data_IF_689556094206
#
_entry.id   IF_689556094206
#
_cell.length_a   1.000
_cell.length_b   1.000
_cell.length_c   1.000
_cell.angle_alpha   90.00
_cell.angle_beta   90.00
_cell.angle_gamma   90.00
#
_symmetry.space_group_name_H-M   'P 1'
#
loop_
_entity.id
_entity.type
_entity.pdbx_description
1 polymer ?
#
# COMPACT_ATOMS: atom_id res chain seq x y z
N UNK A 1 6.91 45.97 -56.31
CA UNK A 1 8.01 46.12 -54.82
C UNK A 1 6.97 46.46 -54.28
N UNK A 2 6.44 45.75 -52.71
CA UNK A 2 7.32 44.67 -51.88
C UNK A 2 5.95 44.19 -51.16
N UNK A 3 5.58 42.48 -51.14
CA UNK A 3 4.66 41.95 -50.17
C UNK A 3 5.34 42.12 -48.77
N UNK A 4 4.93 42.14 -47.54
CA UNK A 4 5.13 41.53 -46.82
C UNK A 4 3.65 41.44 -45.42
N UNK A 5 3.82 39.26 -45.39
CA UNK A 5 2.94 38.79 -44.32
C UNK A 5 4.00 38.15 -42.84
N UNK A 6 3.24 38.25 -42.16
CA UNK A 6 3.75 37.07 -41.34
C UNK A 6 2.95 37.04 -39.79
N UNK A 7 2.21 36.61 -39.65
CA UNK A 7 2.01 35.13 -38.54
C UNK A 7 2.38 35.79 -37.59
N UNK A 8 1.38 35.40 -36.76
CA UNK A 8 1.44 35.43 -34.81
C UNK A 8 0.23 34.90 -34.13
N UNK A 9 -0.14 33.67 -34.17
CA UNK A 9 -0.88 33.07 -33.31
C UNK A 9 -0.58 31.73 -32.29
N UNK A 10 0.71 31.27 -32.79
CA UNK A 10 1.20 30.12 -32.41
C UNK A 10 1.87 29.34 -31.48
N UNK A 11 2.38 30.92 -30.53
CA UNK A 11 2.72 30.89 -29.31
C UNK A 11 2.94 30.55 -28.01
N UNK A 12 1.48 30.49 -27.75
CA UNK A 12 1.07 29.78 -26.36
C UNK A 12 0.38 29.21 -25.76
N UNK A 13 0.61 27.84 -26.69
CA UNK A 13 0.03 26.68 -26.09
C UNK A 13 1.06 25.50 -25.66
N UNK A 14 2.45 25.94 -25.77
CA UNK A 14 3.74 25.19 -25.67
C UNK A 14 4.06 25.32 -23.98
N UNK A 15 3.67 26.37 -23.54
CA UNK A 15 4.39 26.56 -21.88
C UNK A 15 3.58 25.68 -20.99
N UNK A 16 2.16 25.61 -20.90
CA UNK A 16 1.51 25.06 -20.19
C UNK A 16 1.98 23.22 -20.01
N UNK A 17 2.27 22.48 -21.02
CA UNK A 17 2.90 21.47 -21.43
C UNK A 17 4.01 21.03 -20.45
N UNK A 18 4.79 21.93 -20.51
CA UNK A 18 6.42 22.12 -19.85
C UNK A 18 6.47 22.00 -18.52
N UNK A 19 5.47 22.49 -17.54
CA UNK A 19 5.51 22.72 -16.43
C UNK A 19 4.41 21.50 -15.73
N UNK A 20 3.72 21.16 -16.44
CA UNK A 20 3.10 19.01 -15.86
C UNK A 20 3.92 18.60 -15.92
N UNK A 21 4.77 18.12 -16.49
CA UNK A 21 5.78 17.43 -17.36
C UNK A 21 6.85 17.62 -15.98
N UNK A 22 7.20 18.44 -15.22
CA UNK A 22 7.90 18.60 -14.44
C UNK A 22 7.42 18.36 -13.39
N UNK A 23 6.16 18.41 -12.65
CA UNK A 23 5.97 18.10 -11.53
C UNK A 23 5.49 16.46 -11.42
N UNK A 24 5.64 15.74 -12.40
CA UNK A 24 5.76 14.13 -12.07
C UNK A 24 7.36 13.44 -11.99
N UNK A 25 8.45 14.29 -12.28
CA UNK A 25 9.61 14.22 -12.18
C UNK A 25 10.40 13.53 -10.85
N UNK A 26 9.42 14.17 -10.13
CA UNK A 26 10.28 14.77 -8.58
C UNK A 26 10.09 13.66 -7.14
N UNK A 27 9.65 12.11 -7.67
CA UNK A 27 9.61 11.59 -6.75
C UNK A 27 11.13 10.96 -6.60
N UNK A 28 11.85 12.06 -5.79
CA UNK A 28 13.22 11.63 -5.43
C UNK A 28 13.70 10.39 -4.78
N UNK A 29 13.86 9.05 -5.27
CA UNK A 29 14.85 7.97 -4.51
C UNK A 29 14.87 8.06 -2.72
N UNK A 30 14.13 7.56 -1.92
CA UNK A 30 15.08 7.54 -0.62
C UNK A 30 16.70 7.86 -0.88
N UNK A 31 17.14 9.07 0.24
CA UNK A 31 18.46 9.37 0.05
C UNK A 31 18.89 8.59 1.11
N UNK A 32 20.05 7.92 0.91
CA UNK A 32 20.74 7.01 2.37
C UNK A 32 21.30 8.42 2.56
N UNK A 33 20.99 8.87 3.88
CA UNK A 33 21.82 9.46 4.95
C UNK A 33 22.75 9.00 6.02
N UNK A 34 24.31 8.97 5.58
CA UNK A 34 25.15 8.83 5.92
C UNK A 34 25.27 9.49 7.15
N UNK A 35 25.34 9.05 8.31
CA UNK A 35 25.65 9.57 9.85
C UNK A 35 26.68 9.57 9.62
N UNK A 36 27.59 10.67 9.49
CA UNK A 36 29.36 10.28 9.99
C UNK A 36 29.16 11.00 11.30
N UNK A 37 30.12 10.17 12.45
CA UNK A 37 30.69 10.40 13.63
C UNK A 37 32.00 11.56 13.61
N UNK A 38 32.26 12.39 13.66
CA UNK A 38 32.99 13.43 13.41
C UNK A 38 33.75 13.73 14.55
N UNK A 39 33.54 13.28 15.62
CA UNK A 39 34.24 13.37 16.85
C UNK A 39 35.66 12.28 16.81
N UNK A 40 36.49 12.34 17.59
CA UNK A 40 38.09 11.64 17.63
C UNK A 40 37.95 10.31 18.52
N UNK A 41 36.30 10.14 18.89
CA UNK A 41 36.20 8.90 20.02
C UNK A 41 35.20 7.71 19.64
N UNK A 42 34.98 8.26 17.79
CA UNK A 42 34.28 6.79 17.36
C UNK A 42 35.12 5.62 17.48
N UNK A 43 34.57 4.47 17.29
CA UNK A 43 35.12 2.92 16.75
C UNK A 43 35.01 2.99 15.44
N UNK A 44 36.34 3.03 14.70
CA UNK A 44 36.79 2.76 13.81
C UNK A 44 36.36 1.37 13.58
N UNK A 45 35.87 0.37 13.70
CA UNK A 45 35.97 -1.13 13.51
C UNK A 45 34.79 -1.92 13.70
N UNK A 46 33.89 -0.80 14.28
CA UNK A 46 32.18 -1.23 14.49
C UNK A 46 31.72 -1.32 13.08
N UNK A 47 31.07 -2.52 12.58
CA UNK A 47 30.22 -2.96 10.88
C UNK A 47 28.35 -2.20 11.49
N UNK A 48 28.44 -1.30 11.36
CA UNK A 48 26.80 -0.92 11.85
C UNK A 48 26.23 -1.28 10.19
N UNK A 49 25.17 -2.48 10.70
CA UNK A 49 24.18 -3.08 9.89
C UNK A 49 22.74 -2.54 9.86
N UNK A 50 22.64 -2.25 8.95
CA UNK A 50 21.41 -1.34 8.68
C UNK A 50 20.29 -2.79 8.49
N UNK A 51 19.34 -2.41 9.53
CA UNK A 51 18.36 -3.32 9.42
C UNK A 51 17.03 -3.04 8.43
N UNK A 52 16.77 -3.94 7.33
CA UNK A 52 15.67 -3.68 6.14
C UNK A 52 14.09 -4.50 7.14
N UNK A 53 13.04 -3.93 7.05
CA UNK A 53 11.63 -4.49 7.61
C UNK A 53 11.64 -4.77 6.28
N UNK A 54 11.14 -5.95 5.55
CA UNK A 54 10.33 -5.97 4.08
C UNK A 54 8.89 -6.07 4.02
N UNK A 55 8.56 -4.92 3.25
CA UNK A 55 7.19 -4.85 3.54
C UNK A 55 6.51 -6.27 2.96
N UNK A 56 5.57 -6.97 3.04
CA UNK A 56 4.77 -7.97 2.65
C UNK A 56 4.21 -7.90 1.47
N UNK A 57 4.42 -8.63 0.44
CA UNK A 57 3.88 -8.49 -1.28
C UNK A 57 2.22 -9.36 -0.88
N UNK A 58 1.76 -8.71 -1.24
CA UNK A 58 0.41 -9.02 -1.57
C UNK A 58 -0.15 -9.40 -3.39
N UNK A 59 0.02 -11.11 -3.37
CA UNK A 59 -0.48 -11.31 -4.29
C UNK A 59 -2.03 -11.36 -5.09
N UNK A 60 -2.45 -11.55 -4.40
CA UNK A 60 -4.23 -11.50 -4.89
C UNK A 60 -5.03 -10.69 -3.97
N UNK A 61 -5.79 -10.22 -4.56
CA UNK A 61 -7.29 -9.46 -3.68
C UNK A 61 -8.44 -10.06 -4.43
N UNK A 62 -9.52 -10.54 -3.60
CA UNK A 62 -10.55 -10.81 -3.75
C UNK A 62 -11.69 -10.22 -2.97
N UNK A 63 -12.20 -8.83 -3.30
CA UNK A 63 -13.40 -8.21 -2.97
C UNK A 63 -14.83 -8.48 -3.26
N UNK A 64 -15.42 -8.69 -2.23
CA UNK A 64 -16.87 -9.42 -2.36
C UNK A 64 -17.82 -9.42 -1.65
N UNK A 65 -19.26 -9.36 -2.14
CA UNK A 65 -20.08 -9.22 -1.16
C UNK A 65 -20.88 -10.63 -1.20
N UNK A 66 -21.14 -10.91 0.18
CA UNK A 66 -21.54 -12.68 0.50
C UNK A 66 -23.19 -12.23 1.51
N UNK A 67 -23.74 -13.17 1.23
CA UNK A 67 -25.47 -13.41 2.14
C UNK A 67 -25.01 -14.10 3.49
N UNK A 68 -24.46 -13.95 4.32
CA UNK A 68 -24.27 -14.72 5.10
C UNK A 68 -25.49 -14.17 6.29
N UNK A 69 -25.98 -15.56 6.64
CA UNK A 69 -26.92 -15.56 7.87
C UNK A 69 -28.31 -14.14 7.38
N UNK A 70 -29.08 -14.25 6.15
CA UNK A 70 -29.72 -13.47 5.55
C UNK A 70 -28.88 -12.08 5.86
N UNK A 71 -27.69 -11.35 5.77
CA UNK A 71 -26.79 -10.30 6.08
C UNK A 71 -25.95 -10.10 4.80
N UNK A 72 -26.30 -8.82 3.89
CA UNK A 72 -25.31 -8.83 3.11
C UNK A 72 -24.11 -8.16 3.55
N UNK A 73 -22.88 -9.14 3.58
CA UNK A 73 -21.26 -8.77 4.55
C UNK A 73 -20.49 -8.85 3.40
N UNK A 74 -19.68 -7.29 3.25
CA UNK A 74 -18.49 -7.08 2.48
C UNK A 74 -17.57 -8.02 3.03
N UNK A 75 -16.78 -8.69 2.10
CA UNK A 75 -15.48 -9.60 2.31
C UNK A 75 -14.13 -8.73 1.52
N UNK A 76 -13.12 -8.88 2.52
CA UNK A 76 -11.92 -8.93 1.17
C UNK A 76 -11.16 -9.96 1.26
N UNK A 77 -10.77 -11.05 0.83
CA UNK A 77 -9.40 -11.83 1.16
C UNK A 77 -8.49 -11.45 0.03
N UNK A 78 -7.30 -11.66 0.75
CA UNK A 78 -5.54 -11.52 -0.02
C UNK A 78 -5.13 -12.70 -0.06
N UNK A 79 -4.39 -12.73 -0.85
CA UNK A 79 -3.21 -13.95 -0.09
C UNK A 79 -1.64 -12.83 -0.71
N UNK A 80 -0.68 -13.21 0.62
CA UNK A 80 0.48 -12.47 0.53
C UNK A 80 1.13 -13.20 1.16
N UNK A 81 2.53 -13.12 0.78
CA UNK A 81 3.94 -13.30 1.37
C UNK A 81 5.18 -12.15 1.55
N UNK A 82 5.87 -12.61 2.25
CA UNK A 82 7.24 -12.11 2.68
C UNK A 82 8.60 -12.28 1.24
N UNK A 83 8.86 -11.19 0.96
CA UNK A 83 10.11 -11.51 -0.08
C UNK A 83 11.52 -11.61 0.48
N UNK A 84 11.44 -12.28 1.88
CA UNK A 84 12.61 -12.72 2.52
C UNK A 84 12.28 -13.63 3.40
N UNK A 85 13.27 -14.95 3.66
CA UNK A 85 13.12 -15.79 4.85
C UNK A 85 13.21 -14.76 6.92
N UNK A 86 12.48 -15.35 7.56
CA UNK A 86 12.73 -14.23 9.05
C UNK A 86 11.54 -14.13 9.48
N UNK A 87 10.65 -13.65 8.45
CA UNK A 87 9.65 -12.91 9.20
C UNK A 87 8.06 -14.11 8.92
N UNK A 88 7.75 -14.32 9.59
CA UNK A 88 5.98 -14.96 10.23
C UNK A 88 4.50 -13.90 9.75
N UNK A 89 3.82 -15.04 10.18
CA UNK A 89 2.65 -14.20 10.15
C UNK A 89 2.80 -13.58 12.05
N UNK A 90 3.38 -13.76 12.49
CA UNK A 90 3.48 -12.82 13.75
C UNK A 90 3.71 -11.78 13.75
N UNK A 91 4.46 -11.12 12.64
CA UNK A 91 5.23 -10.18 12.61
C UNK A 91 4.11 -9.66 11.29
N UNK A 92 3.40 -9.70 11.44
CA UNK A 92 2.32 -8.87 10.21
C UNK A 92 1.31 -8.10 10.82
N UNK A 93 1.41 -6.79 10.25
CA UNK A 93 0.46 -5.79 10.71
C UNK A 93 -0.26 -5.54 9.81
N UNK A 94 -1.79 -5.85 9.79
CA UNK A 94 -3.19 -5.27 8.96
C UNK A 94 -3.65 -3.53 8.98
N UNK A 95 -4.11 -3.12 8.31
CA UNK A 95 -4.63 -2.13 8.57
C UNK A 95 -5.87 -1.47 7.52
N UNK A 96 -6.76 -1.06 7.77
CA UNK A 96 -8.03 -0.43 7.20
C UNK A 96 -8.37 0.76 7.09
N UNK A 97 -8.91 1.21 6.13
CA UNK A 97 -9.17 2.58 5.80
C UNK A 97 -10.84 2.37 5.02
N UNK A 98 -12.08 2.96 5.31
CA UNK A 98 -13.18 3.50 4.49
C UNK A 98 -13.04 4.19 3.89
N UNK A 99 -12.12 5.53 4.14
CA UNK A 99 -12.11 7.07 4.17
C UNK A 99 -10.84 7.29 2.96
N UNK A 100 -10.00 6.05 2.87
CA UNK A 100 -8.92 6.11 2.03
C UNK A 100 -7.57 5.62 1.91
N UNK A 101 -6.60 6.00 1.73
CA UNK A 101 -5.06 5.44 1.43
C UNK A 101 -4.63 6.23 2.94
N UNK A 102 -4.91 7.47 2.85
CA UNK A 102 -4.81 8.65 4.20
C UNK A 102 -4.93 8.28 5.52
N UNK A 103 -5.64 7.30 5.13
CA UNK A 103 -6.98 6.97 6.71
C UNK A 103 -6.78 5.43 7.34
N UNK A 104 -5.55 4.98 6.41
CA UNK A 104 -5.01 3.72 7.58
C UNK A 104 -5.17 3.61 8.63
N UNK A 105 -5.73 2.49 9.36
CA UNK A 105 -5.72 2.63 10.70
C UNK A 105 -5.15 1.19 11.43
N UNK A 106 -4.31 0.50 11.78
CA UNK A 106 -4.20 -0.53 12.56
C UNK A 106 -5.11 -1.58 13.02
N UNK A 107 -5.34 -2.68 13.01
CA UNK A 107 -6.26 -3.52 13.16
C UNK A 107 -5.56 -4.86 13.70
N UNK A 108 -5.83 -5.03 14.90
CA UNK A 108 -5.78 -6.37 15.73
C UNK A 108 -6.30 -7.85 14.52
N UNK A 109 -5.30 -8.75 14.40
CA UNK A 109 -6.05 -10.05 14.35
C UNK A 109 -6.93 -10.41 15.31
N UNK A 110 -8.44 -11.19 14.87
CA UNK A 110 -9.31 -10.98 14.99
C UNK A 110 -10.15 -10.20 15.14
N UNK A 111 -9.93 -9.05 15.22
CA UNK A 111 -10.64 -7.99 15.13
C UNK A 111 -11.04 -7.40 13.69
N UNK A 112 -11.56 -8.29 12.95
CA UNK A 112 -12.08 -8.35 11.96
C UNK A 112 -11.35 -8.86 10.30
N UNK A 113 -10.59 -8.93 10.92
CA UNK A 113 -9.44 -9.83 10.06
C UNK A 113 -8.87 -11.25 10.70
N UNK A 114 -8.74 -12.17 10.01
CA UNK A 114 -8.25 -13.57 10.19
C UNK A 114 -7.44 -13.69 9.20
N UNK A 115 -6.11 -14.84 10.14
CA UNK A 115 -5.41 -15.02 8.84
C UNK A 115 -4.73 -16.03 9.03
N UNK A 116 -4.49 -16.92 7.90
CA UNK A 116 -4.42 -18.54 7.76
C UNK A 116 -2.79 -18.83 6.99
N UNK A 117 -2.11 -20.02 7.43
CA UNK A 117 -1.37 -20.53 6.67
C UNK A 117 0.49 -20.16 7.36
N UNK A 118 2.07 -19.92 6.98
CA UNK A 118 1.09 -20.25 5.79
C UNK A 118 1.27 -21.69 4.75
N UNK A 119 0.47 -21.91 3.80
CA UNK A 119 0.57 -22.82 3.04
C UNK A 119 1.79 -22.70 1.79
N UNK A 120 3.07 -23.25 1.37
CA UNK A 120 4.22 -23.36 0.29
C UNK A 120 4.28 -21.74 0.80
N UNK A 121 4.51 -21.01 1.98
CA UNK A 121 4.83 -19.72 1.73
C UNK A 121 3.98 -18.65 2.07
N UNK A 122 2.73 -19.11 1.30
CA UNK A 122 1.59 -17.60 1.09
C UNK A 122 0.76 -18.09 2.32
N UNK A 123 0.37 -16.92 3.24
CA UNK A 123 -0.75 -16.76 3.48
C UNK A 123 -1.70 -16.08 3.31
N UNK A 124 -3.41 -16.45 3.72
CA UNK A 124 -4.22 -15.79 3.75
C UNK A 124 -5.31 -15.16 4.59
N UNK A 125 -5.63 -13.67 4.33
CA UNK A 125 -5.93 -12.70 4.87
C UNK A 125 -7.51 -12.72 4.65
N UNK A 126 -8.13 -12.27 5.90
CA UNK A 126 -9.88 -11.93 5.32
C UNK A 126 -10.01 -11.28 6.44
N UNK A 127 -10.37 -9.97 5.36
CA UNK A 127 -11.17 -8.85 6.11
C UNK A 127 -12.30 -8.67 6.26
N UNK A 128 -13.03 -8.91 7.00
CA UNK A 128 -14.72 -8.73 7.25
C UNK A 128 -15.70 -8.50 8.64
N UNK A 129 -16.74 -8.21 8.63
CA UNK A 129 -17.31 -8.34 9.95
C UNK A 129 -17.72 -6.79 9.92
N UNK A 130 -17.72 -6.07 10.91
CA UNK A 130 -18.14 -4.53 11.76
C UNK A 130 -17.44 -3.94 11.09
N UNK A 131 -15.82 -4.37 10.77
CA UNK A 131 -14.60 -4.06 10.26
C UNK A 131 -15.30 -2.96 8.86
N UNK A 132 -15.68 -3.97 7.73
CA UNK A 132 -16.34 -3.57 6.58
C UNK A 132 -18.09 -3.05 6.53
N UNK A 133 -18.86 -3.07 7.83
CA UNK A 133 -20.04 -2.31 8.00
C UNK A 133 -20.66 -1.37 7.55
N UNK A 134 -21.49 -1.55 6.54
CA UNK A 134 -21.72 0.16 6.39
C UNK A 134 -20.98 0.65 4.34
N UNK A 135 -20.59 -0.81 3.80
CA UNK A 135 -19.83 -0.55 2.77
C UNK A 135 -20.67 -0.81 1.55
N UNK A 136 -21.89 -1.18 1.72
CA UNK A 136 -22.53 -2.00 0.67
C UNK A 136 -22.42 -0.88 -0.31
N UNK A 137 -22.27 -1.26 -1.42
CA UNK A 137 -22.33 -0.57 -2.63
C UNK A 137 -20.84 0.49 -2.43
N UNK A 138 -19.80 0.69 -1.41
CA UNK A 138 -18.98 1.37 -1.09
C UNK A 138 -17.48 1.07 -1.88
N UNK A 139 -16.56 1.46 -1.33
CA UNK A 139 -15.43 1.08 -1.44
C UNK A 139 -14.33 0.93 0.10
N UNK A 140 -13.58 0.31 0.52
CA UNK A 140 -12.40 0.15 1.24
C UNK A 140 -11.10 -0.28 0.53
N UNK A 141 -10.10 0.52 1.94
CA UNK A 141 -8.68 0.49 1.29
C UNK A 141 -7.99 -0.81 2.82
N UNK A 142 -7.56 -1.72 2.34
CA UNK A 142 -6.79 -2.62 3.21
C UNK A 142 -5.07 -2.85 2.74
N UNK A 143 -3.80 -2.53 3.87
CA UNK A 143 -3.16 -2.78 4.70
C UNK A 143 -2.76 -3.57 4.80
N UNK A 144 -1.08 -3.79 4.65
CA UNK A 144 -0.32 -4.95 5.20
C UNK A 144 1.15 -4.63 5.45
N UNK A 145 1.32 -4.45 6.39
CA UNK A 145 3.26 -4.25 6.87
C UNK A 145 3.69 -5.38 7.75
N UNK A 146 4.64 -5.36 8.23
CA UNK A 146 5.35 -5.99 8.93
C UNK A 146 6.22 -5.48 10.00
N UNK A 147 6.54 -6.00 11.64
CA UNK A 147 7.14 -5.44 12.15
C UNK A 147 8.29 -6.32 12.83
N UNK A 148 8.93 -5.55 12.90
CA UNK A 148 10.45 -6.39 13.67
C UNK A 148 10.83 -6.15 15.17
N UNK A 149 11.25 -6.79 15.68
CA UNK A 149 11.48 -7.24 17.21
C UNK A 149 12.20 -5.51 17.94
N UNK A 150 12.72 -4.83 16.63
CA UNK A 150 13.61 -3.41 16.97
C UNK A 150 12.37 -2.53 17.35
N UNK A 151 11.48 -2.99 16.90
CA UNK A 151 10.12 -1.87 16.53
C UNK A 151 10.08 -0.97 15.28
N UNK A 152 11.06 -1.17 14.39
CA UNK A 152 10.90 -0.87 12.91
C UNK A 152 9.51 -1.62 12.47
N UNK A 153 9.26 -0.72 11.47
CA UNK A 153 7.97 -1.58 10.72
C UNK A 153 8.26 -0.76 9.12
N UNK A 154 7.75 -1.98 8.25
CA UNK A 154 8.30 -1.76 7.06
C UNK A 154 6.93 -0.59 6.22
N UNK A 155 7.12 0.23 5.12
CA UNK A 155 6.09 0.45 4.18
C UNK A 155 5.17 -0.67 4.37
N UNK A 156 3.73 -0.18 4.00
CA UNK A 156 2.64 -1.10 4.10
C UNK A 156 2.02 -0.93 2.27
N UNK A 157 1.94 -2.73 2.05
CA UNK A 157 0.94 -2.70 0.88
C UNK A 157 -0.15 -2.69 1.18
N UNK A 158 -0.80 -2.04 -0.07
CA UNK A 158 -2.13 -2.00 -0.45
C UNK A 158 -2.94 -2.39 -1.40
N UNK A 159 -4.46 -2.50 -0.54
CA UNK A 159 -5.60 -2.70 -1.63
C UNK A 159 -6.57 -2.81 -1.83
N UNK A 160 -6.98 -1.82 -2.72
CA UNK A 160 -8.13 -1.05 -2.72
C UNK A 160 -9.41 -1.79 -3.50
N UNK A 161 -10.43 -2.18 -2.54
CA UNK A 161 -11.02 -2.99 -2.82
C UNK A 161 -12.66 -1.76 -3.05
N UNK A 162 -13.77 -2.43 -4.08
CA UNK A 162 -14.75 -1.87 -4.37
C UNK A 162 -15.71 -3.05 -3.97
N UNK A 163 -16.77 -2.48 -3.38
CA UNK A 163 -17.98 -4.07 -3.66
C UNK A 163 -19.42 -3.67 -4.04
N UNK A 164 -19.85 -4.84 -4.69
CA UNK A 164 -21.40 -4.65 -5.14
C UNK A 164 -22.20 -4.29 -4.39
N UNK A 165 -23.48 -3.79 -4.58
CA UNK A 165 -24.51 -3.44 -3.55
C UNK A 165 -25.60 -4.92 -3.49
N UNK A 166 -25.13 -5.54 -4.39
CA UNK A 166 -25.91 -7.18 -3.91
C UNK A 166 -24.83 -8.25 -4.02
N UNK A 167 -25.18 -9.65 -3.47
CA UNK A 167 -23.90 -10.21 -3.69
C UNK A 167 -23.59 -10.52 -5.02
N UNK A 168 -22.05 -10.44 -5.18
CA UNK A 168 -20.85 -10.99 -6.39
C UNK A 168 -19.88 -10.31 -5.58
N UNK A 169 -19.03 -10.56 -7.09
CA UNK A 169 -17.62 -10.54 -6.91
C UNK A 169 -17.91 -8.48 -7.30
N UNK A 170 -16.77 -8.25 -6.29
CA UNK A 170 -16.04 -6.29 -6.75
C UNK A 170 -15.05 -6.55 -7.31
N UNK A 171 -14.04 -5.20 -7.40
CA UNK A 171 -12.99 -4.85 -8.19
C UNK A 171 -11.75 -4.90 -6.69
N UNK A 172 -10.72 -5.32 -7.06
CA UNK A 172 -9.57 -5.32 -6.09
C UNK A 172 -8.51 -4.51 -7.16
N UNK A 173 -7.90 -3.51 -6.45
CA UNK A 173 -6.50 -2.85 -7.17
C UNK A 173 -5.25 -2.72 -6.09
N UNK A 174 -4.33 -3.93 -5.99
CA UNK A 174 -3.36 -4.21 -5.50
C UNK A 174 -1.98 -3.05 -5.52
N UNK A 175 -1.38 -2.37 -4.69
CA UNK A 175 -0.07 -1.59 -4.65
C UNK A 175 0.69 -2.21 -3.58
N UNK A 176 1.74 -2.53 -3.76
CA UNK A 176 2.71 -3.32 -3.29
C UNK A 176 3.68 -2.19 -3.06
N UNK A 177 4.87 -2.13 -1.94
CA UNK A 177 5.46 -0.65 -1.61
C UNK A 177 6.93 -1.19 -1.73
#
# INVERSE_FOLDING_TARGET
MSARAGAGRTARLGLIGALLLALVGGVGSPAVTEAAFTDAEHGTSVALTAIVVPAPIIDTCVAQTLLLSLVLTPRVTITWHYPTAGYTGANARYFYSDTGLLGLISVPLGSGVTTTGPSSGTYTSTFQGTLLAGILGGSADIGLGAAHASGWVSPVSTAHATFPLLVGTGSCVISNA
#
